data_IF_486700986845
#
_entry.id   IF_486700986845
#
_cell.length_a   1.000
_cell.length_b   1.000
_cell.length_c   1.000
_cell.angle_alpha   90.00
_cell.angle_beta   90.00
_cell.angle_gamma   90.00
#
_symmetry.space_group_name_H-M   'P 1'
#
loop_
_entity.id
_entity.type
_entity.pdbx_description
1 polymer ?
#
# COMPACT_ATOMS: atom_id res chain seq x y z
N UNK A 1 -19.03 -11.39 4.59
CA UNK A 1 -18.73 -10.95 5.56
C UNK A 1 -17.54 -9.50 5.63
N UNK A 2 -16.62 -9.21 4.75
CA UNK A 2 -16.26 -7.91 4.54
C UNK A 2 -16.70 -6.80 4.42
N UNK A 3 -17.98 -6.73 4.32
CA UNK A 3 -19.33 -5.44 4.33
C UNK A 3 -19.87 -5.34 5.77
N UNK A 4 -19.33 -6.39 6.86
CA UNK A 4 -20.56 -6.42 7.76
C UNK A 4 -19.26 -6.21 8.84
N UNK A 5 -18.09 -6.30 8.58
CA UNK A 5 -17.06 -6.27 10.04
C UNK A 5 -15.67 -5.33 9.20
N UNK A 6 -16.06 -4.00 9.69
CA UNK A 6 -15.45 -2.76 9.10
C UNK A 6 -14.28 -2.56 9.72
N UNK A 7 -13.51 -3.52 10.57
CA UNK A 7 -12.16 -3.42 11.36
C UNK A 7 -11.21 -4.40 10.60
N UNK A 8 -11.70 -4.67 9.37
CA UNK A 8 -10.82 -6.16 9.05
C UNK A 8 -10.85 -6.09 7.38
N UNK A 9 -9.07 -6.22 6.63
CA UNK A 9 -9.43 -6.21 5.65
C UNK A 9 -10.02 -7.57 4.92
N UNK A 10 -10.03 -7.76 3.88
CA UNK A 10 -10.17 -8.54 2.96
C UNK A 10 -9.29 -10.00 3.31
N UNK A 11 -8.08 -9.62 3.02
CA UNK A 11 -7.16 -10.62 3.38
C UNK A 11 -7.19 -10.70 4.83
N UNK A 12 -7.24 -10.63 6.19
CA UNK A 12 -7.72 -10.78 6.98
C UNK A 12 -8.96 -11.79 7.25
N UNK A 13 -9.76 -11.34 6.95
CA UNK A 13 -11.13 -11.97 6.76
C UNK A 13 -11.15 -13.24 6.28
N UNK A 14 -10.07 -13.03 5.00
CA UNK A 14 -9.65 -14.86 4.12
C UNK A 14 -8.71 -15.68 4.81
N UNK A 15 -7.60 -14.82 5.64
CA UNK A 15 -6.82 -15.70 6.70
C UNK A 15 -8.12 -16.34 7.46
N UNK A 16 -8.39 -15.34 8.62
CA UNK A 16 -9.94 -16.02 9.77
C UNK A 16 -10.45 -17.32 9.06
N UNK A 17 -11.11 -17.23 7.55
CA UNK A 17 -11.85 -17.95 7.13
C UNK A 17 -10.84 -19.66 6.75
N UNK A 18 -9.82 -19.51 6.76
CA UNK A 18 -8.47 -20.22 5.80
C UNK A 18 -7.96 -21.28 7.43
N UNK A 19 -7.82 -20.74 8.70
CA UNK A 19 -7.73 -20.68 9.79
C UNK A 19 -8.71 -21.23 11.05
N UNK A 20 -10.07 -21.44 10.11
CA UNK A 20 -10.95 -22.20 10.71
C UNK A 20 -12.03 -21.34 11.96
N UNK A 21 -11.42 -20.04 12.27
CA UNK A 21 -12.17 -19.60 12.26
C UNK A 21 -13.72 -18.86 12.28
N UNK A 22 -14.14 -18.92 11.45
CA UNK A 22 -15.47 -18.79 10.48
C UNK A 22 -16.04 -20.22 10.27
N UNK A 23 -17.43 -20.05 10.66
CA UNK A 23 -18.41 -21.14 10.32
C UNK A 23 -19.81 -20.88 9.46
N UNK A 24 -20.16 -21.67 8.96
CA UNK A 24 -21.58 -21.59 8.15
C UNK A 24 -21.80 -22.61 8.62
N UNK A 25 -23.10 -22.48 9.22
CA UNK A 25 -24.32 -23.34 10.02
C UNK A 25 -23.31 -24.67 10.56
N UNK A 26 -22.62 -24.00 11.10
CA UNK A 26 -21.58 -25.25 12.38
C UNK A 26 -20.49 -25.57 11.18
N UNK A 27 -20.45 -25.43 10.02
CA UNK A 27 -19.40 -26.44 9.31
C UNK A 27 -18.01 -25.38 8.75
N UNK A 28 -16.76 -25.92 8.87
CA UNK A 28 -15.99 -25.05 8.59
C UNK A 28 -16.12 -25.02 6.66
N UNK A 29 -15.32 -23.83 6.23
CA UNK A 29 -15.77 -23.29 5.00
C UNK A 29 -14.61 -22.85 3.95
N UNK A 30 -14.79 -22.86 2.77
CA UNK A 30 -13.89 -21.92 2.06
C UNK A 30 -13.90 -20.44 1.60
N UNK A 31 -13.18 -19.28 1.57
CA UNK A 31 -13.51 -18.20 1.23
C UNK A 31 -14.45 -17.75 0.17
N UNK A 32 -14.36 -19.23 -0.54
CA UNK A 32 -14.74 -18.55 -1.82
C UNK A 32 -16.66 -19.68 -1.88
N UNK A 33 -16.90 -20.22 -0.34
CA UNK A 33 -17.89 -20.75 -0.37
C UNK A 33 -19.02 -19.62 -0.69
N UNK A 34 -20.57 -19.96 -1.19
CA UNK A 34 -21.20 -19.17 -1.55
C UNK A 34 -22.14 -19.09 -0.62
N UNK A 35 -23.30 -18.00 0.12
CA UNK A 35 -23.79 -18.20 1.05
C UNK A 35 -25.38 -18.24 0.41
N UNK A 36 -26.02 -19.09 1.09
CA UNK A 36 -27.58 -19.02 1.11
C UNK A 36 -28.23 -17.65 2.27
N UNK A 37 -29.46 -16.84 1.87
CA UNK A 37 -29.57 -16.22 2.86
C UNK A 37 -30.43 -16.84 3.94
N UNK A 38 -30.30 -17.50 4.39
CA UNK A 38 -30.58 -18.07 5.64
C UNK A 38 -29.40 -18.84 6.32
N UNK A 39 -28.63 -18.91 5.53
CA UNK A 39 -27.13 -18.95 6.30
C UNK A 39 -26.46 -18.61 7.59
N UNK A 40 -26.29 -19.22 8.95
CA UNK A 40 -25.80 -18.28 9.77
C UNK A 40 -24.15 -18.78 10.13
N UNK A 41 -23.94 -17.41 9.81
CA UNK A 41 -22.25 -17.36 9.90
C UNK A 41 -21.72 -17.01 11.43
N UNK A 42 -21.34 -17.94 12.25
CA UNK A 42 -20.63 -17.73 13.35
C UNK A 42 -19.29 -17.63 12.73
N UNK A 43 -18.13 -16.62 14.12
CA UNK A 43 -17.04 -16.43 13.83
C UNK A 43 -16.10 -15.99 15.28
N UNK A 44 -14.94 -16.15 15.54
CA UNK A 44 -14.18 -15.77 16.50
C UNK A 44 -13.27 -15.11 15.82
N UNK A 45 -12.68 -13.77 16.26
CA UNK A 45 -11.36 -13.06 16.33
C UNK A 45 -10.69 -13.80 16.92
N UNK A 46 -9.42 -14.57 16.32
CA UNK A 46 -8.30 -14.62 17.64
C UNK A 46 -7.60 -13.84 18.00
N UNK A 47 -7.49 -13.10 18.81
CA UNK A 47 -6.15 -12.52 19.62
C UNK A 47 -5.10 -13.12 19.18
N UNK A 48 -4.24 -12.05 18.11
CA UNK A 48 -2.84 -12.42 17.48
C UNK A 48 -2.30 -12.34 18.35
N UNK A 49 -1.62 -13.66 18.68
CA UNK A 49 -0.47 -14.34 19.48
C UNK A 49 0.88 -13.17 18.67
N UNK A 50 1.76 -12.25 19.22
CA UNK A 50 2.45 -11.76 18.45
C UNK A 50 3.07 -11.74 16.79
N UNK A 51 2.39 -11.29 15.58
CA UNK A 51 3.11 -11.21 14.36
C UNK A 51 4.24 -9.43 15.01
N UNK A 52 4.18 -9.31 16.16
CA UNK A 52 5.01 -8.26 16.23
C UNK A 52 6.53 -8.32 16.48
N UNK A 53 6.73 -9.91 16.78
CA UNK A 53 8.34 -10.66 16.72
C UNK A 53 8.81 -10.67 15.33
N UNK A 54 8.36 -9.93 13.94
CA UNK A 54 9.02 -9.91 12.64
C UNK A 54 9.26 -8.84 11.64
N UNK A 55 8.83 -7.91 13.01
CA UNK A 55 9.12 -6.24 12.04
C UNK A 55 9.97 -5.62 13.16
N UNK A 56 11.19 -5.55 13.66
CA UNK A 56 11.97 -5.27 13.79
C UNK A 56 12.18 -3.82 14.28
N UNK A 57 11.68 -2.94 15.23
CA UNK A 57 12.08 -1.68 14.99
C UNK A 57 13.59 -1.14 14.91
N UNK A 58 13.31 0.16 14.20
CA UNK A 58 14.94 0.94 14.01
C UNK A 58 14.43 2.12 13.87
N UNK A 59 15.49 3.40 14.51
CA UNK A 59 15.55 4.40 14.57
C UNK A 59 16.04 4.94 12.72
N UNK A 60 15.53 5.66 12.10
CA UNK A 60 15.83 5.97 10.61
C UNK A 60 15.62 7.13 10.83
N UNK A 61 15.06 7.97 12.03
CA UNK A 61 15.41 9.48 11.76
C UNK A 61 13.93 10.50 10.95
N UNK A 62 12.76 9.91 11.07
CA UNK A 62 12.33 10.02 10.06
C UNK A 62 11.69 11.76 9.81
N UNK A 63 11.71 11.58 8.45
CA UNK A 63 11.40 13.01 8.28
C UNK A 63 10.15 13.42 8.19
N UNK A 64 9.33 13.75 9.50
CA UNK A 64 7.52 14.00 9.50
C UNK A 64 7.53 15.28 8.77
N UNK A 65 6.95 15.74 7.66
CA UNK A 65 6.12 16.64 7.48
C UNK A 65 5.02 17.52 8.15
N UNK A 66 4.03 16.51 8.02
CA UNK A 66 2.53 16.15 8.72
C UNK A 66 2.27 15.54 9.95
N UNK A 67 1.57 15.84 11.00
CA UNK A 67 0.86 15.52 11.54
C UNK A 67 0.25 15.80 12.35
N UNK A 68 -1.43 14.55 12.56
CA UNK A 68 -2.14 15.22 13.31
C UNK A 68 -3.23 13.33 14.26
N UNK A 69 -3.98 14.02 14.45
CA UNK A 69 -4.44 12.58 15.10
C UNK A 69 -4.84 11.62 14.18
N UNK A 70 -5.10 11.54 12.75
CA UNK A 70 -5.41 10.48 11.96
C UNK A 70 -4.19 10.55 11.15
N UNK A 71 -3.50 10.89 10.14
CA UNK A 71 -2.50 10.97 9.73
C UNK A 71 -1.36 11.15 9.64
N UNK A 72 -0.20 10.67 9.30
CA UNK A 72 1.44 11.44 9.62
C UNK A 72 1.81 11.35 7.81
N UNK A 73 2.20 12.14 7.28
CA UNK A 73 2.53 12.77 6.09
C UNK A 73 4.22 12.81 6.11
N UNK A 74 4.95 11.43 5.60
CA UNK A 74 6.54 11.44 6.02
C UNK A 74 7.24 12.14 4.38
N UNK A 75 8.09 12.61 4.37
CA UNK A 75 9.39 12.85 3.36
C UNK A 75 10.38 11.89 3.24
N UNK A 76 9.93 10.63 2.34
CA UNK A 76 10.31 9.36 2.28
C UNK A 76 11.86 9.67 1.75
N UNK A 77 12.77 9.46 1.80
CA UNK A 77 14.43 9.75 1.22
C UNK A 77 14.43 8.52 -0.03
N UNK A 78 14.85 8.71 -1.10
CA UNK A 78 15.46 8.00 -2.15
C UNK A 78 16.37 6.93 -1.41
N UNK A 79 16.48 5.57 -1.89
CA UNK A 79 16.70 4.31 -1.71
C UNK A 79 16.39 3.57 -0.66
N UNK A 80 15.67 4.36 0.56
CA UNK A 80 14.53 3.81 1.68
C UNK A 80 13.47 3.11 1.07
N UNK A 81 13.29 1.30 0.99
CA UNK A 81 12.31 0.87 0.89
C UNK A 81 11.37 0.75 1.84
N UNK A 82 9.79 0.81 1.70
CA UNK A 82 8.41 1.10 2.11
C UNK A 82 8.45 -0.12 3.21
N UNK A 83 8.50 -1.54 2.48
CA UNK A 83 8.21 -2.55 3.06
C UNK A 83 9.45 -3.41 2.92
N UNK A 84 9.22 -4.54 4.13
CA UNK A 84 10.38 -5.53 4.08
C UNK A 84 10.17 -6.44 2.87
N UNK A 85 10.90 -6.80 2.33
CA UNK A 85 10.79 -7.69 1.18
C UNK A 85 11.67 -9.01 0.78
N UNK A 86 11.63 -9.77 0.12
CA UNK A 86 12.32 -10.92 -0.32
C UNK A 86 14.12 -10.21 -0.36
N UNK A 87 15.16 -10.49 0.53
CA UNK A 87 16.30 -10.37 0.36
C UNK A 87 16.29 -8.65 1.02
N UNK A 88 15.64 -7.92 1.54
CA UNK A 88 15.63 -6.74 2.52
C UNK A 88 14.41 -6.78 4.17
N UNK A 89 14.91 -7.80 4.73
CA UNK A 89 13.73 -7.71 5.32
C UNK A 89 13.89 -6.52 6.89
N UNK A 90 14.81 -5.76 6.89
CA UNK A 90 14.92 -4.77 7.85
C UNK A 90 15.79 -3.32 7.45
N UNK A 91 15.45 -2.38 7.39
CA UNK A 91 16.01 -1.03 7.54
C UNK A 91 14.97 -0.23 6.19
N UNK A 92 13.80 -0.44 6.69
CA UNK A 92 12.56 -0.06 5.84
C UNK A 92 12.06 0.97 6.59
N UNK A 93 10.64 1.95 5.97
CA UNK A 93 9.92 2.47 6.04
C UNK A 93 9.32 2.14 7.25
N UNK A 94 9.09 0.70 7.65
CA UNK A 94 7.79 0.23 7.95
C UNK A 94 8.96 -0.36 9.40
N UNK A 95 9.99 -0.53 9.34
CA UNK A 95 10.83 -0.70 10.54
C UNK A 95 10.96 0.65 11.28
N UNK A 96 11.06 1.71 10.83
CA UNK A 96 11.41 3.30 11.41
C UNK A 96 9.84 3.95 11.79
N UNK A 97 8.64 3.71 10.99
CA UNK A 97 7.51 3.50 12.03
C UNK A 97 6.69 3.02 13.12
N UNK A 98 7.35 1.50 13.02
CA UNK A 98 7.51 0.95 14.61
C UNK A 98 8.41 0.92 15.37
N UNK A 99 9.59 1.67 15.00
CA UNK A 99 9.76 2.47 15.98
C UNK A 99 9.53 4.17 16.47
N UNK A 100 9.25 4.87 15.75
CA UNK A 100 8.83 5.97 15.90
C UNK A 100 7.26 6.31 16.63
N UNK A 101 6.55 5.53 16.40
CA UNK A 101 4.83 5.41 16.76
C UNK A 101 4.85 4.48 17.76
N UNK A 102 4.25 4.57 18.84
CA UNK A 102 3.55 3.67 19.54
C UNK A 102 2.32 2.34 19.15
N UNK A 103 1.68 3.65 18.22
CA UNK A 103 0.21 2.65 17.41
C UNK A 103 0.39 3.53 16.38
N UNK A 104 0.18 2.57 15.16
CA UNK A 104 -0.56 3.01 13.91
C UNK A 104 -1.45 1.94 13.34
N UNK A 105 -2.08 2.37 11.91
CA UNK A 105 -3.06 1.19 12.11
C UNK A 105 -2.39 0.05 11.42
N UNK A 106 -3.14 -1.34 11.67
CA UNK A 106 -2.63 -2.49 11.40
C UNK A 106 -3.79 -3.46 10.39
N UNK A 107 -4.30 -2.68 9.86
CA UNK A 107 -5.67 -3.31 8.89
C UNK A 107 -4.60 -3.56 7.65
N UNK A 108 -3.92 -3.23 7.15
CA UNK A 108 -2.76 -4.42 6.27
C UNK A 108 -2.05 -5.05 6.73
N UNK A 109 -2.37 -5.71 8.35
CA UNK A 109 -1.24 -6.03 8.98
C UNK A 109 -0.06 -5.48 9.58
N UNK A 110 0.48 -6.12 10.88
CA UNK A 110 1.27 -5.60 11.64
C UNK A 110 2.66 -5.65 10.57
N UNK A 111 3.37 -5.89 9.88
CA UNK A 111 4.37 -5.89 8.57
C UNK A 111 3.98 -4.73 8.04
N UNK A 112 2.69 -3.97 7.82
CA UNK A 112 2.50 -2.68 6.82
C UNK A 112 2.04 -1.38 7.89
N UNK A 113 2.45 -1.12 8.58
CA UNK A 113 1.63 -0.17 10.02
C UNK A 113 1.87 1.13 9.92
N UNK A 114 -0.39 1.38 9.54
CA UNK A 114 -0.62 2.73 9.14
C UNK A 114 -0.45 2.54 7.67
N UNK A 115 0.39 2.21 6.70
CA UNK A 115 1.13 2.20 5.44
C UNK A 115 -0.47 2.28 4.31
N UNK A 116 -1.17 2.72 3.74
CA UNK A 116 -2.12 2.80 2.95
C UNK A 116 -1.76 3.01 1.34
N UNK A 117 -0.44 3.46 0.62
CA UNK A 117 -0.11 3.67 -0.54
C UNK A 117 1.70 3.39 -0.40
N UNK A 118 2.27 3.16 -1.51
CA UNK A 118 3.80 2.61 -1.71
C UNK A 118 4.25 4.32 -2.64
N UNK A 119 5.63 4.04 -2.32
CA UNK A 119 6.66 4.91 -3.44
C UNK A 119 7.64 3.74 -3.70
N UNK A 120 8.09 3.72 -5.01
CA UNK A 120 9.40 2.80 -4.99
C UNK A 120 10.57 3.41 -4.28
N UNK A 121 11.40 2.06 -4.65
CA UNK A 121 12.98 2.09 -3.14
C UNK A 121 13.16 3.69 -3.41
N UNK A 122 13.88 4.20 -4.86
CA UNK A 122 14.29 5.23 -5.60
C UNK A 122 13.75 6.16 -5.71
N UNK A 123 12.42 5.94 -5.56
CA UNK A 123 11.34 7.49 -5.52
C UNK A 123 11.65 8.10 -4.21
N UNK A 124 11.76 9.44 -4.17
CA UNK A 124 11.24 10.56 -2.66
C UNK A 124 10.19 10.53 -2.96
N UNK A 125 9.66 11.23 -2.00
CA UNK A 125 8.67 12.31 -1.57
C UNK A 125 7.87 12.22 -0.97
N UNK A 126 6.93 12.31 -0.60
CA UNK A 126 5.34 12.19 0.15
C UNK A 126 5.02 10.94 0.23
N UNK A 127 4.85 10.00 1.62
CA UNK A 127 4.05 9.08 1.82
C UNK A 127 3.04 9.30 2.94
N UNK A 128 2.05 8.74 2.97
CA UNK A 128 0.86 9.22 3.66
C UNK A 128 0.60 8.24 4.56
N UNK A 129 0.79 8.37 5.94
CA UNK A 129 0.69 6.51 6.98
C UNK A 129 -0.59 7.10 8.17
N UNK A 130 -1.18 6.03 8.53
CA UNK A 130 -2.30 6.76 8.97
C UNK A 130 -2.37 5.83 9.93
N UNK A 131 -2.69 6.54 11.44
CA UNK A 131 -2.75 6.25 12.81
C UNK A 131 -3.95 4.71 13.39
N UNK A 132 -4.85 5.04 12.35
CA UNK A 132 -6.03 4.18 13.27
C UNK A 132 -6.41 3.08 11.90
N UNK A 133 -7.40 2.38 12.01
CA UNK A 133 -8.11 1.72 10.77
C UNK A 133 -9.38 2.38 10.18
N UNK A 134 -9.98 3.14 10.63
CA UNK A 134 -11.01 3.60 10.32
C UNK A 134 -10.47 4.69 9.61
N UNK A 135 -9.39 5.54 9.45
CA UNK A 135 -8.55 6.09 8.87
C UNK A 135 -8.02 5.83 8.04
N UNK A 136 -7.57 4.72 7.92
CA UNK A 136 -6.88 3.65 6.66
C UNK A 136 -7.35 3.38 6.14
N UNK A 137 -8.97 2.79 6.30
CA UNK A 137 -10.24 2.49 5.14
C UNK A 137 -10.52 3.53 4.58
N UNK A 138 -11.07 4.83 5.21
CA UNK A 138 -11.11 5.85 4.44
C UNK A 138 -10.08 6.44 3.31
N UNK A 139 -8.51 6.51 3.61
CA UNK A 139 -7.66 6.84 3.01
C UNK A 139 -7.56 5.67 1.66
N UNK A 140 -7.35 4.65 1.85
CA UNK A 140 -7.58 3.18 0.84
C UNK A 140 -8.37 3.65 -0.22
N UNK A 141 -10.00 4.05 0.62
CA UNK A 141 -11.11 4.14 -0.46
C UNK A 141 -10.53 5.60 -1.16
N UNK A 142 -10.49 6.50 -0.66
CA UNK A 142 -9.49 7.56 -1.16
C UNK A 142 -8.81 7.50 -2.44
N UNK A 143 -7.70 6.61 -2.22
CA UNK A 143 -6.52 6.03 -3.28
C UNK A 143 -7.24 5.42 -4.06
N UNK A 144 -8.38 4.59 -4.22
CA UNK A 144 -9.17 3.29 -4.98
C UNK A 144 -9.51 4.35 -6.16
N UNK A 145 -10.56 5.30 -4.92
CA UNK A 145 -11.64 6.32 -6.38
C UNK A 145 -10.78 7.66 -7.03
N UNK A 146 -9.57 7.39 -6.69
CA UNK A 146 -8.90 8.22 -7.14
C UNK A 146 -8.96 9.78 -6.99
N UNK A 147 -9.23 10.11 -5.34
CA UNK A 147 -9.61 11.15 -5.47
C UNK A 147 -8.13 11.59 -4.58
N UNK A 148 -7.22 11.51 -4.45
CA UNK A 148 -5.93 12.29 -3.94
C UNK A 148 -5.03 12.17 -4.77
N UNK A 149 -5.32 13.53 -4.86
CA UNK A 149 -3.98 14.26 -6.32
C UNK A 149 -2.79 13.70 -5.65
N UNK A 150 -1.65 13.23 -6.59
CA UNK A 150 -0.45 13.39 -6.49
C UNK A 150 0.36 14.10 -7.46
N UNK A 151 1.29 14.53 -7.17
CA UNK A 151 2.42 15.08 -7.97
C UNK A 151 3.60 14.67 -8.07
N UNK A 152 4.21 14.49 -9.24
CA UNK A 152 5.44 14.13 -9.13
C UNK A 152 6.33 14.94 -10.10
N UNK A 153 7.53 15.57 -9.70
CA UNK A 153 8.55 16.02 -10.67
C UNK A 153 9.62 15.02 -10.83
N UNK A 154 10.09 14.74 -12.68
CA UNK A 154 10.92 14.18 -13.14
C UNK A 154 11.88 14.74 -14.15
N UNK A 155 12.94 14.07 -14.12
CA UNK A 155 13.66 14.05 -15.33
C UNK A 155 13.80 13.19 -16.30
N UNK A 156 13.67 13.88 -17.19
CA UNK A 156 13.27 12.21 -18.74
C UNK A 156 14.53 12.81 -19.53
N UNK A 157 15.09 11.72 -20.12
CA UNK A 157 15.72 11.53 -21.39
C UNK A 157 14.93 12.05 -22.33
N UNK A 158 15.44 12.61 -23.55
CA UNK A 158 14.75 12.90 -24.91
C UNK A 158 14.27 13.90 -24.44
N UNK A 159 13.75 15.41 -25.70
CA UNK A 159 12.68 16.07 -25.80
C UNK A 159 11.75 15.35 -25.91
N UNK A 160 10.41 16.23 -25.18
CA UNK A 160 8.88 15.72 -25.31
C UNK A 160 8.33 16.97 -26.73
N UNK A 161 7.64 16.39 -27.83
CA UNK A 161 6.97 17.12 -28.44
C UNK A 161 5.67 17.63 -28.34
N UNK A 162 5.15 17.49 -26.43
CA UNK A 162 4.10 18.43 -26.08
C UNK A 162 4.57 18.78 -25.29
N UNK A 163 4.06 20.10 -24.35
CA UNK A 163 4.29 20.41 -23.33
C UNK A 163 3.94 19.90 -22.10
N UNK A 164 2.17 19.59 -22.26
CA UNK A 164 1.95 18.48 -21.67
C UNK A 164 0.57 17.51 -22.60
N UNK A 165 -0.02 16.71 -21.58
CA UNK A 165 -0.64 15.56 -22.40
C UNK A 165 -0.73 14.51 -21.31
N UNK A 166 -1.31 13.49 -21.86
CA UNK A 166 -2.17 12.31 -21.16
C UNK A 166 -1.23 10.97 -21.81
N UNK A 167 -0.47 9.94 -20.96
CA UNK A 167 -0.24 8.53 -21.01
C UNK A 167 -1.17 8.11 -20.48
N UNK A 168 -1.74 7.03 -21.60
CA UNK A 168 -3.08 6.47 -20.76
C UNK A 168 -2.45 4.63 -21.57
N UNK A 169 -2.18 3.64 -20.54
CA UNK A 169 -2.27 2.51 -21.14
C UNK A 169 -2.59 1.74 -20.00
N UNK A 170 -2.54 -0.04 -20.24
CA UNK A 170 -2.81 -1.09 -19.00
C UNK A 170 -1.30 -1.37 -19.18
N UNK A 171 -0.99 -1.41 -17.94
CA UNK A 171 0.58 -2.07 -16.95
C UNK A 171 0.11 -3.58 -16.55
N UNK A 172 1.28 -4.27 -16.87
CA UNK A 172 1.49 -5.58 -16.08
C UNK A 172 2.87 -5.97 -15.91
N UNK A 173 2.92 -6.80 -14.48
CA UNK A 173 3.92 -7.29 -14.18
C UNK A 173 4.22 -8.27 -15.16
N UNK A 174 5.91 -8.32 -15.81
CA UNK A 174 6.57 -9.49 -16.78
C UNK A 174 6.65 -10.82 -15.60
N UNK A 175 6.19 -12.19 -16.39
CA UNK A 175 5.95 -13.44 -15.95
C UNK A 175 7.47 -13.79 -15.78
N UNK A 176 8.70 -13.33 -16.86
CA UNK A 176 10.33 -13.74 -16.85
C UNK A 176 10.72 -12.90 -15.77
N UNK A 177 10.18 -11.64 -15.54
CA UNK A 177 10.67 -10.37 -14.17
C UNK A 177 10.05 -9.72 -13.71
N UNK A 178 9.54 -10.63 -12.71
CA UNK A 178 8.33 -9.91 -11.52
C UNK A 178 8.88 -8.57 -11.00
N UNK A 179 10.01 -8.13 -11.09
CA UNK A 179 10.14 -6.86 -10.71
C UNK A 179 10.68 -5.81 -12.00
N UNK A 180 9.68 -6.04 -13.18
CA UNK A 180 9.33 -5.07 -13.92
C UNK A 180 8.07 -5.30 -14.61
N UNK A 181 7.74 -4.23 -14.83
CA UNK A 181 6.41 -3.48 -15.71
C UNK A 181 6.27 -3.67 -17.23
N UNK A 182 5.40 -3.87 -18.26
CA UNK A 182 5.26 -4.06 -19.89
C UNK A 182 3.82 -3.01 -19.62
N UNK A 183 3.66 -2.65 -20.92
CA UNK A 183 2.18 -2.61 -21.64
C UNK A 183 1.58 -3.87 -21.96
N UNK A 184 0.16 -4.40 -21.72
CA UNK A 184 0.01 -5.32 -21.66
C UNK A 184 -1.65 -4.96 -21.79
N UNK A 185 -2.42 -5.53 -23.11
CA UNK A 185 -3.92 -5.33 -23.06
C UNK A 185 -4.52 -5.94 -21.61
N UNK A 186 -3.84 -6.89 -21.21
CA UNK A 186 -5.04 -7.65 -19.94
C UNK A 186 -3.68 -7.27 -18.73
N UNK A 187 -3.48 -5.90 -18.40
CA UNK A 187 -2.89 -5.26 -17.58
C UNK A 187 -3.91 -4.34 -17.03
N UNK A 188 -3.59 -3.82 -15.50
CA UNK A 188 -4.67 -2.64 -14.92
C UNK A 188 -4.15 -1.47 -15.84
N UNK A 189 -5.12 -0.59 -16.29
CA UNK A 189 -5.24 0.75 -16.90
C UNK A 189 -4.40 1.59 -15.84
N UNK A 190 -3.69 1.94 -16.59
CA UNK A 190 -2.51 3.29 -15.92
C UNK A 190 -2.80 5.01 -16.72
N UNK A 191 -3.39 5.54 -15.94
CA UNK A 191 -3.54 7.15 -16.35
C UNK A 191 -2.24 8.05 -16.11
N UNK A 192 -1.30 8.70 -16.33
CA UNK A 192 -0.80 9.88 -16.24
C UNK A 192 -0.75 10.57 -16.81
N UNK A 193 -1.27 12.10 -16.28
CA UNK A 193 -1.07 13.60 -16.77
C UNK A 193 0.32 13.81 -16.25
N UNK A 194 0.91 15.19 -17.40
CA UNK A 194 2.40 15.19 -17.72
C UNK A 194 2.31 16.81 -18.01
N UNK A 195 3.09 17.50 -17.57
CA UNK A 195 3.30 18.71 -17.80
C UNK A 195 5.14 19.09 -17.74
N UNK A 196 5.35 19.85 -19.42
CA UNK A 196 6.95 19.96 -19.38
C UNK A 196 7.05 21.17 -18.31
N UNK A 197 7.90 21.40 -17.65
CA UNK A 197 8.06 22.64 -16.98
C UNK A 197 9.41 22.89 -17.18
N UNK A 198 10.49 22.44 -18.03
CA UNK A 198 11.58 22.66 -18.40
C UNK A 198 12.04 21.72 -19.58
N UNK A 199 12.55 21.79 -20.66
CA UNK A 199 13.61 21.67 -21.42
C UNK A 199 14.95 21.86 -21.79
N UNK A 200 15.74 21.09 -22.50
CA UNK A 200 17.04 21.83 -22.35
C UNK A 200 18.13 20.36 -22.86
N UNK A 201 19.49 20.93 -23.59
CA UNK A 201 19.91 19.84 -24.41
C UNK A 201 21.01 19.74 -23.04
N UNK A 202 21.42 18.68 -22.41
CA UNK A 202 22.67 17.71 -21.76
C UNK A 202 23.67 17.85 -22.62
N UNK A 203 24.86 19.51 -22.87
CA UNK A 203 25.93 19.16 -22.83
C UNK A 203 26.95 19.02 -22.03
N UNK A 204 27.46 17.98 -22.33
CA UNK A 204 28.57 17.48 -21.36
C UNK A 204 29.60 18.65 -21.92
N UNK A 205 30.18 19.88 -21.22
CA UNK A 205 31.69 20.31 -21.20
C UNK A 205 32.67 19.31 -21.09
#
# INVERSE_FOLDING_TARGET
MSNHISNLSRTQIKQIILDGFVQVNESLVKPSSILEGSDIITYSIPQQDSVEDKLEPEDLNLNILYEDDHIVAINKPSGLLVHPGAGQPNGTLANGLRNHFNKLSDYNGLMRPGIVHRLDKDTSGVILVAKDNSTHSALATQFEKREIMKEYFGITWGNWDQEEGEIIDNIKRKRTDPTSYQINNNGREAITFFKVIKSGVYTSE
#
